data_IF_715253658492
#
_entry.id   IF_715253658492
#
_cell.length_a   1.000
_cell.length_b   1.000
_cell.length_c   1.000
_cell.angle_alpha   90.00
_cell.angle_beta   90.00
_cell.angle_gamma   90.00
#
_symmetry.space_group_name_H-M   'P 1'
#
loop_
_entity.id
_entity.type
_entity.pdbx_description
1 polymer ?
#
# COMPACT_ATOMS: atom_id res chain seq x y z
N UNK A 1 57.90 -25.14 1.19
CA UNK A 1 56.84 -24.58 1.35
C UNK A 1 55.69 -25.22 0.42
N UNK A 2 54.90 -26.13 0.82
CA UNK A 2 53.76 -26.15 0.13
C UNK A 2 52.87 -25.41 0.26
N UNK A 3 51.95 -25.19 -1.43
CA UNK A 3 51.06 -24.06 -1.50
C UNK A 3 49.65 -24.71 -1.05
N UNK A 4 49.00 -24.48 -0.21
CA UNK A 4 47.54 -25.11 0.53
C UNK A 4 46.70 -25.48 -1.01
N UNK A 5 46.37 -26.26 -0.90
CA UNK A 5 45.22 -26.20 -2.28
C UNK A 5 44.12 -25.56 -2.02
N UNK A 6 43.61 -24.64 -2.55
CA UNK A 6 42.42 -24.07 -2.96
C UNK A 6 41.16 -23.84 -3.51
N UNK A 7 41.08 -25.65 -3.62
CA UNK A 7 40.13 -26.19 -4.16
C UNK A 7 39.86 -27.31 -4.03
N UNK A 8 39.12 -27.12 -2.81
CA UNK A 8 37.82 -28.55 -1.73
C UNK A 8 36.86 -28.11 -1.47
N UNK A 9 36.21 -26.90 -2.01
CA UNK A 9 34.76 -26.90 -2.34
C UNK A 9 34.05 -27.14 -3.58
N UNK A 10 32.66 -28.36 -2.91
CA UNK A 10 32.01 -28.74 -3.88
C UNK A 10 31.54 -27.37 -4.75
N UNK A 11 31.66 -27.70 -6.26
CA UNK A 11 31.14 -26.78 -6.64
C UNK A 11 29.99 -26.15 -7.19
N UNK A 12 28.59 -27.12 -6.26
CA UNK A 12 27.27 -27.04 -6.41
C UNK A 12 27.46 -26.42 -4.77
N UNK A 13 28.32 -25.91 -3.92
CA UNK A 13 28.20 -25.66 -2.81
C UNK A 13 27.38 -24.33 -2.17
N UNK A 14 27.83 -23.62 -3.26
CA UNK A 14 26.72 -21.85 -3.48
C UNK A 14 25.77 -22.21 -4.04
N UNK A 15 25.39 -22.87 -5.13
CA UNK A 15 24.50 -23.28 -5.98
C UNK A 15 23.15 -23.12 -5.22
N UNK A 16 22.43 -22.17 -5.69
CA UNK A 16 20.97 -21.62 -5.01
C UNK A 16 20.06 -22.98 -5.50
N UNK A 17 19.74 -23.29 -6.45
CA UNK A 17 19.05 -24.59 -6.89
C UNK A 17 19.13 -25.98 -6.31
N UNK A 18 20.59 -26.00 -6.04
CA UNK A 18 21.26 -27.13 -5.62
C UNK A 18 20.77 -27.37 -3.76
N UNK A 19 21.19 -26.04 -3.27
CA UNK A 19 21.00 -26.15 -1.90
C UNK A 19 19.02 -25.95 -1.89
N UNK A 20 18.41 -25.50 -2.60
CA UNK A 20 17.07 -25.23 -2.53
C UNK A 20 16.54 -26.81 -2.66
N UNK A 21 17.25 -27.91 -3.82
CA UNK A 21 16.53 -28.92 -4.33
C UNK A 21 17.10 -30.01 -2.89
N UNK A 22 18.04 -29.37 -2.12
CA UNK A 22 18.66 -30.22 -0.61
C UNK A 22 17.41 -29.84 0.01
N UNK A 23 17.08 -29.19 0.38
CA UNK A 23 16.25 -28.46 1.61
C UNK A 23 15.10 -29.05 1.10
N UNK A 24 14.11 -29.00 0.03
CA UNK A 24 12.80 -29.45 -0.21
C UNK A 24 12.93 -30.90 0.36
N UNK A 25 14.46 -31.98 -0.32
CA UNK A 25 14.40 -33.28 0.23
C UNK A 25 14.25 -33.73 1.60
N UNK A 26 15.02 -32.77 2.30
CA UNK A 26 15.38 -32.73 3.60
C UNK A 26 14.19 -32.43 4.31
N UNK A 27 13.05 -31.43 3.96
CA UNK A 27 11.88 -31.16 4.59
C UNK A 27 11.13 -32.14 4.24
N UNK A 28 11.20 -33.27 3.34
CA UNK A 28 10.08 -34.47 2.89
C UNK A 28 10.93 -35.92 3.65
N UNK A 29 12.25 -36.03 4.18
CA UNK A 29 12.93 -36.95 4.73
C UNK A 29 12.94 -36.82 6.52
N UNK A 30 12.79 -35.33 6.69
CA UNK A 30 13.01 -34.45 8.05
C UNK A 30 14.33 -34.75 8.23
N UNK A 31 14.86 -34.72 7.43
CA UNK A 31 16.14 -34.42 7.83
C UNK A 31 17.24 -32.78 8.55
N UNK A 32 18.25 -32.91 8.62
CA UNK A 32 18.26 -31.35 9.42
C UNK A 32 19.00 -30.80 8.08
N UNK A 33 18.89 -30.86 6.94
CA UNK A 33 19.64 -29.57 5.57
C UNK A 33 18.79 -29.00 5.55
N UNK A 34 19.47 -27.83 5.87
CA UNK A 34 18.42 -25.90 6.10
C UNK A 34 18.97 -25.16 4.90
N UNK A 35 17.87 -24.76 4.27
CA UNK A 35 18.49 -23.71 2.73
C UNK A 35 19.08 -22.56 3.59
N UNK A 36 20.26 -22.46 3.60
CA UNK A 36 21.16 -20.92 4.04
C UNK A 36 22.45 -20.93 2.65
N UNK A 37 22.85 -19.51 3.40
CA UNK A 37 24.39 -19.20 2.63
C UNK A 37 25.00 -19.83 3.28
N UNK A 38 26.31 -20.55 2.60
CA UNK A 38 27.44 -20.79 3.42
C UNK A 38 28.39 -19.56 3.58
N UNK A 39 28.67 -19.52 4.71
CA UNK A 39 29.53 -18.30 5.96
C UNK A 39 30.51 -18.18 4.88
N UNK A 40 30.88 -16.68 5.13
CA UNK A 40 31.46 -15.91 4.64
C UNK A 40 33.17 -15.88 3.14
N UNK A 41 32.72 -15.56 2.09
CA UNK A 41 33.50 -14.80 1.48
C UNK A 41 33.46 -13.89 1.47
N UNK A 42 33.91 -12.59 1.89
CA UNK A 42 34.28 -11.10 1.76
C UNK A 42 33.42 -10.59 0.25
N UNK A 43 32.28 -9.42 0.51
CA UNK A 43 31.80 -8.94 -0.60
C UNK A 43 32.86 -8.50 -1.00
N UNK A 44 32.68 -9.29 -2.77
CA UNK A 44 33.97 -8.41 -3.67
C UNK A 44 33.18 -7.17 -3.49
N UNK A 45 33.90 -6.38 -2.92
CA UNK A 45 33.95 -4.85 -2.90
C UNK A 45 34.92 -4.31 -4.30
N UNK A 46 33.95 -3.92 -5.22
CA UNK A 46 34.59 -3.63 -6.63
C UNK A 46 35.26 -2.82 -7.52
N UNK A 47 36.44 -2.53 -6.17
CA UNK A 47 38.12 -2.89 -6.68
C UNK A 47 38.47 -3.64 -6.10
N UNK A 48 38.86 -4.22 -7.30
CA UNK A 48 40.33 -4.66 -8.10
C UNK A 48 40.25 -4.88 -9.48
N UNK A 49 41.26 -4.26 -10.13
CA UNK A 49 41.87 -4.74 -11.30
C UNK A 49 42.39 -5.87 -11.17
N UNK A 50 41.66 -7.13 -11.92
CA UNK A 50 42.13 -8.32 -11.93
C UNK A 50 41.29 -8.63 -13.27
N UNK A 51 42.16 -8.77 -14.41
CA UNK A 51 42.36 -9.39 -15.65
C UNK A 51 40.70 -10.10 -16.03
N UNK A 52 40.32 -9.47 -16.96
CA UNK A 52 39.08 -10.53 -17.97
C UNK A 52 39.29 -11.33 -18.77
N UNK A 53 39.15 -12.65 -18.53
CA UNK A 53 39.62 -13.51 -19.87
C UNK A 53 39.64 -12.98 -21.01
N UNK A 54 40.93 -12.93 -21.37
CA UNK A 54 41.24 -12.64 -22.56
C UNK A 54 40.25 -13.28 -23.91
N UNK A 55 39.85 -12.75 -24.66
CA UNK A 55 38.80 -12.82 -25.79
C UNK A 55 40.22 -13.02 -26.79
N UNK A 56 40.47 -14.40 -27.85
CA UNK A 56 41.43 -14.14 -28.29
C UNK A 56 41.19 -13.09 -29.53
N UNK A 57 42.07 -11.73 -30.30
CA UNK A 57 41.94 -11.18 -31.06
C UNK A 57 42.62 -12.36 -32.32
N UNK A 58 42.27 -12.33 -33.66
CA UNK A 58 42.65 -12.80 -34.72
C UNK A 58 43.73 -11.65 -35.48
N UNK A 59 44.95 -11.25 -35.98
CA UNK A 59 46.07 -10.99 -36.15
C UNK A 59 45.64 -9.49 -37.03
N UNK A 60 44.25 -9.50 -37.43
CA UNK A 60 43.55 -8.40 -38.58
C UNK A 60 42.91 -7.14 -37.76
N UNK A 61 42.45 -7.99 -35.96
CA UNK A 61 42.01 -6.85 -35.49
C UNK A 61 40.37 -6.31 -35.39
N UNK A 62 39.61 -7.08 -36.12
CA UNK A 62 38.29 -7.27 -36.56
C UNK A 62 37.90 -8.01 -35.27
N UNK A 63 36.71 -7.64 -34.22
CA UNK A 63 36.15 -8.25 -33.53
C UNK A 63 34.34 -8.33 -34.13
N UNK A 64 34.10 -9.35 -34.64
CA UNK A 64 32.70 -9.92 -35.17
C UNK A 64 31.69 -9.87 -34.06
N UNK A 65 30.64 -9.65 -34.08
CA UNK A 65 29.76 -9.13 -33.07
C UNK A 65 28.59 -9.47 -33.95
N UNK A 66 28.06 -10.70 -34.56
CA UNK A 66 26.75 -11.58 -34.99
C UNK A 66 26.07 -11.30 -33.60
N UNK A 67 25.48 -10.95 -33.88
CA UNK A 67 23.79 -10.58 -33.50
C UNK A 67 23.68 -10.36 -32.13
N UNK A 68 23.77 -9.15 -31.90
CA UNK A 68 23.30 -8.42 -30.67
C UNK A 68 22.06 -7.44 -31.65
N UNK A 69 20.43 -7.78 -31.34
CA UNK A 69 19.57 -6.74 -31.42
C UNK A 69 19.60 -5.37 -30.62
N UNK A 70 20.12 -4.66 -30.96
CA UNK A 70 20.19 -3.28 -30.24
C UNK A 70 18.66 -3.07 -30.46
N UNK A 71 18.49 -2.90 -28.72
CA UNK A 71 16.96 -2.36 -28.59
C UNK A 71 16.89 -1.03 -28.80
N UNK A 72 15.60 -0.76 -30.29
CA UNK A 72 14.78 0.61 -30.66
C UNK A 72 14.61 0.96 -29.86
N UNK A 73 14.52 2.33 -28.95
CA UNK A 73 14.21 3.54 -29.23
C UNK A 73 12.91 3.10 -29.10
N UNK A 74 12.20 2.40 -27.93
CA UNK A 74 10.20 2.43 -27.93
C UNK A 74 9.99 3.81 -27.72
N UNK A 75 9.12 3.62 -29.00
CA UNK A 75 8.06 4.93 -29.72
C UNK A 75 7.42 5.18 -28.13
N UNK A 76 8.05 6.80 -27.80
CA UNK A 76 6.79 7.29 -26.21
C UNK A 76 5.70 7.38 -26.92
N UNK A 77 4.47 6.66 -26.19
CA UNK A 77 3.14 6.57 -25.83
C UNK A 77 3.15 6.82 -24.95
N UNK A 78 2.45 8.74 -24.56
CA UNK A 78 2.17 9.85 -23.54
C UNK A 78 0.88 9.35 -23.03
N UNK A 79 1.15 8.73 -21.43
CA UNK A 79 -0.09 8.31 -20.67
C UNK A 79 -1.27 9.69 -20.88
N UNK A 80 -2.38 9.93 -20.75
CA UNK A 80 -2.78 10.93 -20.71
C UNK A 80 -2.90 11.58 -19.08
N UNK A 81 -1.85 12.87 -18.78
CA UNK A 81 -1.93 13.47 -17.40
C UNK A 81 -0.83 14.62 -17.13
N UNK A 82 0.03 14.15 -18.04
CA UNK A 82 1.70 15.22 -18.51
C UNK A 82 1.38 16.40 -19.19
N UNK A 83 -0.09 16.85 -18.96
CA UNK A 83 0.50 18.41 -19.80
C UNK A 83 0.66 19.54 -19.13
N UNK A 84 2.11 19.76 -19.10
CA UNK A 84 2.61 20.95 -18.39
C UNK A 84 2.67 22.23 -19.70
N UNK A 85 1.79 23.13 -19.12
CA UNK A 85 1.73 24.21 -20.25
C UNK A 85 3.12 24.82 -20.80
N UNK A 86 3.79 24.83 -21.64
CA UNK A 86 4.65 25.76 -21.54
C UNK A 86 5.25 25.70 -23.08
N UNK A 87 4.54 26.75 -23.91
CA UNK A 87 5.18 27.29 -25.06
C UNK A 87 6.96 27.17 -25.52
N UNK A 88 7.27 26.22 -26.39
CA UNK A 88 8.67 27.50 -26.78
C UNK A 88 9.70 26.73 -27.39
N UNK A 89 9.39 26.40 -28.46
CA UNK A 89 10.65 25.51 -29.26
C UNK A 89 11.32 24.05 -28.94
N UNK A 90 11.04 23.19 -30.06
CA UNK A 90 11.83 22.20 -30.15
C UNK A 90 13.37 22.86 -31.04
N UNK A 91 14.30 22.74 -29.78
CA UNK A 91 15.10 22.01 -29.97
C UNK A 91 15.72 20.74 -29.05
N UNK A 92 15.71 19.49 -30.14
CA UNK A 92 16.33 18.08 -29.82
C UNK A 92 17.47 18.32 -29.27
N UNK A 93 17.90 18.52 -27.43
CA UNK A 93 18.56 18.08 -27.36
C UNK A 93 18.58 16.81 -26.62
N UNK A 94 19.31 16.05 -27.28
CA UNK A 94 19.53 14.81 -26.76
C UNK A 94 20.06 14.37 -25.36
N UNK A 95 19.52 14.36 -24.50
CA UNK A 95 19.34 13.69 -23.38
C UNK A 95 20.24 12.55 -23.30
N UNK A 96 21.28 12.31 -23.06
CA UNK A 96 22.23 11.30 -23.27
C UNK A 96 21.06 10.24 -22.45
N UNK A 97 21.32 8.45 -22.94
CA UNK A 97 20.36 7.87 -22.13
C UNK A 97 19.86 7.65 -20.53
N UNK A 98 21.44 7.80 -20.06
CA UNK A 98 21.77 7.67 -18.65
C UNK A 98 21.16 9.35 -17.64
N UNK A 99 20.77 10.10 -18.25
CA UNK A 99 19.49 11.12 -17.99
C UNK A 99 18.57 10.97 -17.87
N UNK A 100 17.46 9.60 -17.91
CA UNK A 100 15.95 9.20 -18.75
C UNK A 100 16.22 8.70 -16.83
N UNK A 101 14.91 9.52 -16.04
CA UNK A 101 14.26 9.24 -15.19
C UNK A 101 14.07 7.82 -14.84
N UNK A 102 13.38 7.55 -15.90
CA UNK A 102 12.71 5.94 -15.94
C UNK A 102 13.59 5.22 -16.38
N UNK A 103 14.96 5.63 -16.95
CA UNK A 103 15.77 4.18 -16.84
C UNK A 103 16.71 4.47 -15.48
N UNK A 104 16.59 5.57 -14.68
CA UNK A 104 17.54 5.24 -13.34
C UNK A 104 16.08 4.43 -12.05
N UNK A 105 15.07 4.76 -12.50
CA UNK A 105 14.15 4.31 -11.51
C UNK A 105 14.01 2.95 -11.69
N UNK A 106 14.14 2.49 -13.04
CA UNK A 106 14.46 0.59 -13.46
C UNK A 106 16.08 0.07 -12.58
N UNK A 107 17.12 0.94 -13.31
CA UNK A 107 18.15 0.86 -12.21
C UNK A 107 18.26 0.09 -10.87
N UNK A 108 17.23 1.44 -9.93
CA UNK A 108 17.20 1.45 -8.65
C UNK A 108 16.50 0.11 -8.16
N UNK A 109 15.42 -0.09 -9.21
CA UNK A 109 14.47 -0.85 -8.88
C UNK A 109 15.49 -2.45 -8.90
N UNK A 110 16.27 -2.88 -9.76
CA UNK A 110 17.59 -3.71 -10.08
C UNK A 110 17.75 -3.70 -8.50
N UNK A 111 19.05 -2.58 -8.48
CA UNK A 111 19.83 -2.53 -7.21
C UNK A 111 18.69 -2.50 -5.78
N UNK A 112 17.55 -2.27 -5.77
CA UNK A 112 16.51 -2.30 -4.67
C UNK A 112 16.49 -3.69 -4.58
N UNK A 113 15.92 -4.97 -5.27
CA UNK A 113 16.07 -5.70 -5.20
C UNK A 113 17.05 -7.07 -4.77
N UNK A 114 18.38 -6.52 -5.66
CA UNK A 114 19.45 -7.04 -5.25
C UNK A 114 20.03 -7.05 -3.31
N UNK A 115 19.55 -5.86 -2.71
CA UNK A 115 19.74 -5.00 -1.28
C UNK A 115 18.82 -6.13 -0.21
N UNK A 116 17.60 -6.47 -1.12
CA UNK A 116 16.20 -7.39 -0.57
C UNK A 116 16.70 -8.54 -0.60
N UNK A 117 17.21 -9.05 -1.52
CA UNK A 117 17.51 -10.32 -0.70
C UNK A 117 18.74 -10.56 -0.37
N UNK A 118 20.12 -9.70 -0.20
CA UNK A 118 20.83 -9.92 1.03
C UNK A 118 20.20 -9.97 2.07
N UNK A 119 19.14 -9.08 2.48
CA UNK A 119 18.25 -9.13 3.65
C UNK A 119 18.05 -10.28 4.40
N UNK A 120 17.47 -10.60 2.86
CA UNK A 120 16.60 -12.25 3.11
C UNK A 120 17.57 -13.69 3.67
N UNK A 121 19.39 -13.11 2.78
CA UNK A 121 20.31 -14.24 3.41
C UNK A 121 20.59 -13.61 4.68
N UNK A 122 20.69 -13.00 4.96
CA UNK A 122 20.79 -12.13 6.71
C UNK A 122 19.97 -12.69 7.61
N UNK A 123 18.26 -12.58 6.81
CA UNK A 123 17.24 -13.28 7.83
C UNK A 123 17.84 -14.81 7.80
N UNK A 124 17.98 -15.66 6.96
CA UNK A 124 18.35 -16.82 7.22
C UNK A 124 19.01 -17.45 7.54
N UNK A 125 20.49 -16.71 7.84
CA UNK A 125 21.20 -16.70 8.82
C UNK A 125 21.28 -16.75 9.96
N UNK A 126 20.45 -15.68 10.25
CA UNK A 126 20.24 -15.44 11.90
C UNK A 126 19.55 -16.19 12.33
N UNK A 127 18.63 -17.32 11.54
CA UNK A 127 17.48 -18.11 12.22
C UNK A 127 18.80 -19.03 12.02
N UNK A 128 19.49 -19.64 10.96
CA UNK A 128 19.60 -21.04 11.07
C UNK A 128 21.18 -21.09 11.75
N UNK A 129 22.14 -19.83 11.49
CA UNK A 129 23.20 -20.11 12.31
C UNK A 129 23.21 -19.46 13.70
N UNK A 130 24.63 -20.08 14.17
CA UNK A 130 24.65 -19.64 15.95
C UNK A 130 25.92 -18.60 15.26
N UNK A 131 25.90 -17.16 15.08
CA UNK A 131 27.24 -16.83 15.20
C UNK A 131 27.93 -16.36 16.23
N UNK A 132 28.84 -16.20 16.53
CA UNK A 132 29.72 -15.91 17.34
C UNK A 132 29.31 -14.71 18.14
N UNK A 133 28.92 -13.72 17.61
CA UNK A 133 28.63 -12.84 18.48
C UNK A 133 26.80 -12.44 18.59
N UNK A 134 26.66 -13.66 18.71
CA UNK A 134 24.77 -13.60 19.01
C UNK A 134 23.97 -13.05 17.73
N UNK A 135 24.48 -12.77 16.36
CA UNK A 135 23.98 -12.26 15.44
C UNK A 135 24.21 -10.43 15.38
N UNK A 136 24.72 -9.80 16.04
CA UNK A 136 24.48 -8.28 16.59
C UNK A 136 25.15 -7.17 15.56
N UNK A 137 26.44 -8.15 14.83
CA UNK A 137 26.96 -7.76 13.73
C UNK A 137 25.68 -7.89 12.26
N UNK A 138 25.45 -8.81 12.31
CA UNK A 138 24.21 -9.14 10.91
C UNK A 138 22.84 -8.52 11.12
N UNK A 139 22.97 -8.19 12.47
CA UNK A 139 21.46 -7.52 12.48
C UNK A 139 21.43 -5.97 12.87
N UNK A 140 22.93 -5.11 12.44
CA UNK A 140 23.07 -3.79 12.48
C UNK A 140 23.43 -3.56 10.75
N UNK A 141 24.04 -5.13 10.14
CA UNK A 141 24.31 -4.86 8.27
C UNK A 141 22.64 -5.09 8.09
N UNK A 142 21.83 -5.94 8.34
CA UNK A 142 20.33 -5.11 7.99
C UNK A 142 19.84 -4.13 8.31
N UNK A 143 19.51 -3.80 9.38
CA UNK A 143 19.38 -2.50 9.41
C UNK A 143 19.89 -1.86 8.55
N UNK A 144 21.20 -1.53 8.24
CA UNK A 144 21.61 -0.39 7.51
C UNK A 144 21.48 -0.69 5.90
N UNK A 145 21.41 -1.88 5.70
CA UNK A 145 20.31 -2.26 4.26
C UNK A 145 19.32 -1.69 3.99
N UNK A 146 18.33 -1.85 5.05
CA UNK A 146 16.93 -1.20 5.42
C UNK A 146 17.13 -0.07 4.83
N UNK A 147 17.74 0.70 5.95
CA UNK A 147 17.65 2.63 5.71
C UNK A 147 18.36 2.81 4.37
N UNK A 148 19.48 2.20 3.96
CA UNK A 148 19.83 2.87 2.47
C UNK A 148 18.96 2.31 1.73
N UNK A 149 17.85 1.27 1.55
CA UNK A 149 16.75 0.92 0.66
C UNK A 149 15.75 2.42 0.91
N UNK A 150 15.79 2.93 2.07
CA UNK A 150 14.79 4.07 2.31
C UNK A 150 15.40 5.16 1.72
N UNK A 151 16.82 5.50 1.96
CA UNK A 151 17.55 6.43 0.86
C UNK A 151 17.43 6.53 -0.58
N UNK A 152 17.64 5.19 -0.82
CA UNK A 152 17.14 5.41 -2.29
C UNK A 152 15.94 5.66 -3.05
N UNK A 153 14.63 5.76 -2.00
CA UNK A 153 13.42 5.44 -2.58
C UNK A 153 13.01 7.41 -1.94
N UNK A 154 14.31 8.05 -1.93
CA UNK A 154 13.92 9.73 -0.90
C UNK A 154 12.97 10.01 -0.58
N UNK A 155 12.24 9.02 0.25
CA UNK A 155 11.00 9.50 0.78
C UNK A 155 11.26 10.59 2.08
N UNK A 156 9.94 11.32 2.14
CA UNK A 156 10.12 12.54 3.19
C UNK A 156 9.45 11.88 4.15
N UNK A 157 9.98 12.13 5.09
CA UNK A 157 9.49 12.33 6.76
C UNK A 157 9.13 13.46 7.15
N UNK A 158 8.39 13.84 7.31
CA UNK A 158 7.73 15.13 7.79
C UNK A 158 7.02 15.29 9.36
N UNK A 159 7.84 13.77 10.00
CA UNK A 159 8.13 13.82 11.49
C UNK A 159 9.45 13.95 11.79
N UNK A 160 10.12 13.80 10.78
CA UNK A 160 11.52 13.56 11.33
C UNK A 160 11.97 15.74 12.19
N UNK A 161 13.45 14.89 12.46
CA UNK A 161 13.94 16.31 13.71
C UNK A 161 14.47 17.37 12.49
N UNK A 162 14.52 16.74 11.01
CA UNK A 162 14.80 18.07 9.99
C UNK A 162 13.22 18.80 9.66
N UNK A 163 12.17 18.24 10.12
CA UNK A 163 10.82 18.58 9.43
C UNK A 163 10.71 20.29 9.56
N UNK A 164 11.25 20.45 7.68
CA UNK A 164 10.74 22.06 7.83
C UNK A 164 9.25 22.20 7.17
N UNK A 165 8.49 23.10 8.24
CA UNK A 165 7.23 23.58 8.71
C UNK A 165 6.95 24.12 6.84
N UNK A 166 7.38 23.61 5.79
CA UNK A 166 6.81 24.24 4.42
C UNK A 166 6.31 22.86 3.65
N UNK A 167 5.21 23.49 3.15
CA UNK A 167 4.02 22.69 2.73
C UNK A 167 5.01 21.50 1.92
N UNK A 168 4.52 20.51 2.30
CA UNK A 168 4.76 18.96 1.53
C UNK A 168 4.42 18.95 0.01
N UNK A 169 5.14 18.91 -0.88
CA UNK A 169 4.69 19.35 -2.19
C UNK A 169 5.19 17.66 -2.96
N UNK A 170 4.35 17.06 -3.80
CA UNK A 170 4.40 15.81 -4.96
C UNK A 170 6.12 15.51 -5.35
N UNK A 171 6.30 16.84 -5.64
CA UNK A 171 7.86 16.57 -5.72
C UNK A 171 9.04 16.51 -4.68
N UNK A 172 8.64 16.47 -3.70
CA UNK A 172 9.22 15.38 -2.54
C UNK A 172 9.55 14.19 -2.58
N UNK A 173 8.44 13.67 -3.23
CA UNK A 173 8.35 11.83 -3.37
C UNK A 173 8.74 11.48 -4.80
N UNK A 174 9.44 12.30 -5.59
CA UNK A 174 9.50 12.44 -7.28
C UNK A 174 10.03 10.80 -7.83
N UNK A 175 10.76 10.42 -6.41
CA UNK A 175 11.87 9.49 -6.97
C UNK A 175 11.04 8.43 -6.77
N UNK A 176 10.09 8.04 -5.44
CA UNK A 176 9.27 7.03 -5.27
C UNK A 176 7.98 6.93 -6.36
N UNK A 177 7.55 8.24 -6.73
CA UNK A 177 6.61 7.96 -7.70
C UNK A 177 7.11 7.80 -9.29
N UNK A 178 8.15 7.89 -9.35
CA UNK A 178 8.81 7.37 -10.85
C UNK A 178 9.03 5.63 -10.79
N UNK A 179 9.10 5.09 -9.50
CA UNK A 179 9.07 3.42 -8.78
C UNK A 179 8.02 2.96 -8.84
N UNK A 180 7.27 3.57 -8.18
CA UNK A 180 5.93 3.02 -8.13
C UNK A 180 5.12 3.07 -9.64
N UNK A 181 5.99 3.78 -10.60
CA UNK A 181 4.98 4.02 -12.14
C UNK A 181 5.36 2.40 -12.46
N UNK A 182 6.42 2.11 -12.12
CA UNK A 182 6.81 0.61 -12.47
C UNK A 182 6.14 -0.91 -12.18
N UNK A 183 5.62 -1.75 -12.80
CA UNK A 183 4.90 -2.93 -11.85
C UNK A 183 6.19 -3.48 -11.26
N UNK A 184 7.30 -3.77 -11.44
CA UNK A 184 8.35 -4.28 -10.70
C UNK A 184 8.76 -3.48 -9.29
N UNK A 185 8.53 -1.73 -9.56
CA UNK A 185 8.75 -1.13 -8.20
C UNK A 185 7.61 -0.93 -7.65
N UNK A 186 6.24 -1.37 -7.64
CA UNK A 186 5.48 -1.69 -6.59
C UNK A 186 5.52 -3.19 -6.03
N UNK A 187 6.28 -4.28 -6.88
CA UNK A 187 6.79 -5.23 -6.20
C UNK A 187 7.73 -5.34 -4.86
N UNK A 188 8.63 -4.29 -5.68
CA UNK A 188 9.79 -3.80 -4.78
C UNK A 188 9.30 -3.30 -3.24
N UNK A 189 8.20 -2.27 -3.65
CA UNK A 189 7.74 -1.53 -2.30
C UNK A 189 6.99 -2.68 -1.26
N UNK A 190 6.25 -3.45 -2.32
CA UNK A 190 5.71 -4.66 -1.40
C UNK A 190 6.48 -5.33 -0.39
N UNK A 191 7.61 -5.98 -1.17
CA UNK A 191 8.67 -6.57 -0.42
C UNK A 191 9.39 -6.03 0.69
N UNK A 192 9.52 -4.85 0.19
CA UNK A 192 10.58 -4.17 1.69
C UNK A 192 9.43 -3.78 2.95
N UNK A 193 8.20 -3.51 2.38
CA UNK A 193 7.21 -3.72 3.44
C UNK A 193 7.17 -4.84 4.46
N UNK A 194 7.36 -5.95 3.55
CA UNK A 194 7.05 -7.12 4.52
C UNK A 194 8.64 -7.57 4.83
N UNK A 195 9.84 -7.05 4.47
CA UNK A 195 11.42 -6.99 5.77
C UNK A 195 11.36 -5.92 6.33
N UNK A 196 10.28 -5.10 6.51
CA UNK A 196 10.53 -4.08 7.71
C UNK A 196 9.72 -4.42 9.04
N UNK A 197 10.01 -3.86 9.95
CA UNK A 197 9.30 -4.19 11.59
C UNK A 197 7.90 -3.18 11.67
N UNK A 198 7.12 -3.94 11.64
CA UNK A 198 5.76 -3.00 11.83
C UNK A 198 6.19 -2.33 13.02
N UNK A 199 5.54 -1.10 12.44
CA UNK A 199 5.71 -0.07 13.91
C UNK A 199 6.51 0.67 13.60
N UNK A 200 7.90 -0.22 13.06
CA UNK A 200 9.29 0.65 13.22
C UNK A 200 8.87 2.37 12.44
N UNK A 201 10.09 3.39 12.71
CA UNK A 201 10.02 4.46 11.87
C UNK A 201 10.36 4.18 10.36
N UNK A 202 11.15 3.28 9.48
CA UNK A 202 11.15 2.90 8.45
C UNK A 202 9.60 2.82 7.84
N UNK A 203 8.53 1.86 8.68
CA UNK A 203 7.45 1.54 8.03
C UNK A 203 6.15 2.87 8.25
N UNK A 204 6.26 3.68 9.42
CA UNK A 204 6.07 4.70 9.46
C UNK A 204 6.32 5.55 8.08
N UNK A 205 7.14 5.90 7.76
CA UNK A 205 8.02 6.55 6.89
C UNK A 205 7.41 6.15 5.26
N UNK A 206 7.69 5.44 5.02
CA UNK A 206 7.18 4.24 3.61
C UNK A 206 5.43 4.18 3.42
N UNK A 207 4.56 4.21 5.00
CA UNK A 207 3.33 3.92 4.97
C UNK A 207 3.07 5.36 4.78
N UNK A 208 3.59 6.55 5.14
CA UNK A 208 2.87 7.72 5.22
C UNK A 208 3.22 8.36 4.06
N UNK A 209 4.47 7.86 3.01
CA UNK A 209 4.31 8.26 1.54
C UNK A 209 3.31 7.51 0.64
N UNK A 210 2.92 6.00 1.01
CA UNK A 210 1.89 5.37 0.55
C UNK A 210 0.64 6.31 0.87
N UNK A 211 -0.08 6.22 1.71
CA UNK A 211 -1.30 7.46 2.47
C UNK A 211 -1.16 8.85 1.60
N UNK A 212 -0.09 9.57 1.10
CA UNK A 212 -0.25 10.77 0.44
C UNK A 212 -0.28 10.65 -0.83
N UNK A 213 -0.24 9.41 -1.59
CA UNK A 213 -0.16 9.17 -2.94
C UNK A 213 -1.34 8.12 -3.06
N UNK A 214 -2.15 7.90 -2.13
CA UNK A 214 -3.16 6.66 -2.57
C UNK A 214 -3.84 7.11 -4.40
N UNK A 215 -3.94 8.25 -4.39
CA UNK A 215 -4.44 8.72 -5.86
C UNK A 215 -3.71 8.00 -6.54
N UNK A 216 -2.27 8.13 -6.79
CA UNK A 216 -1.52 8.18 -7.55
C UNK A 216 -1.27 6.31 -8.02
N UNK A 217 -1.32 5.75 -6.84
CA UNK A 217 -1.33 4.24 -6.70
C UNK A 217 -2.64 3.54 -6.76
N UNK A 218 -3.67 3.73 -6.66
CA UNK A 218 -4.88 2.86 -6.56
C UNK A 218 -6.02 3.66 -7.44
N UNK A 219 -5.68 4.95 -8.20
CA UNK A 219 -6.49 5.69 -8.94
C UNK A 219 -7.18 4.96 -10.01
N UNK A 220 -6.79 4.15 -10.47
CA UNK A 220 -6.98 3.17 -11.29
C UNK A 220 -6.69 1.65 -11.77
N UNK A 221 -7.10 0.48 -11.70
CA UNK A 221 -6.86 -0.68 -12.25
C UNK A 221 -6.33 -0.76 -13.36
N UNK A 222 -5.32 -1.34 -13.70
CA UNK A 222 -4.74 -1.14 -15.41
C UNK A 222 -5.64 -2.82 -15.79
N UNK A 223 -5.44 -2.11 -17.25
CA UNK A 223 -6.37 -3.66 -18.06
C UNK A 223 -5.39 -5.04 -17.89
N UNK A 224 -4.31 -4.69 -17.80
CA UNK A 224 -3.38 -5.84 -17.08
C UNK A 224 -3.37 -6.71 -15.84
N UNK A 225 -3.76 -7.78 -16.26
CA UNK A 225 -3.99 -8.44 -15.26
C UNK A 225 -2.83 -8.93 -14.13
N UNK A 226 -1.86 -8.80 -14.49
CA UNK A 226 -0.70 -9.33 -13.73
C UNK A 226 -0.41 -7.60 -13.11
N UNK A 227 -0.17 -6.88 -13.68
CA UNK A 227 -0.07 -5.37 -12.92
C UNK A 227 -1.50 -5.40 -12.12
N UNK A 228 -2.90 -5.82 -12.38
CA UNK A 228 -4.01 -5.42 -11.36
C UNK A 228 -3.17 -6.54 -10.00
N UNK A 229 -3.00 -7.43 -10.19
CA UNK A 229 -3.11 -8.25 -9.42
C UNK A 229 -2.01 -7.70 -8.23
N UNK A 230 -0.58 -7.06 -9.48
CA UNK A 230 0.10 -6.36 -8.24
C UNK A 230 -0.29 -4.97 -7.75
N UNK A 231 -1.12 -4.46 -7.98
CA UNK A 231 -1.70 -3.24 -7.26
C UNK A 231 -2.51 -3.95 -5.81
N UNK A 232 -3.03 -4.91 -5.89
CA UNK A 232 -4.19 -6.09 -4.95
C UNK A 232 -2.99 -6.11 -4.01
N UNK A 233 -1.82 -6.85 -4.46
CA UNK A 233 -0.79 -7.22 -3.72
C UNK A 233 0.13 -6.32 -2.79
N UNK A 234 0.25 -5.19 -3.28
CA UNK A 234 0.71 -3.66 -2.31
C UNK A 234 -0.41 -3.68 -1.40
N UNK A 235 -1.81 -3.48 -2.15
CA UNK A 235 -2.74 -2.32 -0.78
C UNK A 235 -2.95 -3.63 0.17
N UNK A 236 -3.20 -5.42 0.20
CA UNK A 236 -2.99 -6.37 0.93
C UNK A 236 -1.64 -6.32 2.06
N UNK A 237 -0.68 -6.07 1.47
CA UNK A 237 0.70 -5.98 2.02
C UNK A 237 0.63 -4.80 3.33
N UNK A 238 0.35 -3.74 2.83
CA UNK A 238 0.51 -2.45 3.54
C UNK A 238 -0.99 -2.44 4.03
N UNK A 239 -1.97 -3.02 4.22
CA UNK A 239 -2.71 -3.36 5.07
C UNK A 239 -2.34 -4.18 6.23
N UNK A 240 -1.86 -5.01 6.36
CA UNK A 240 -0.87 -5.88 6.92
C UNK A 240 0.01 -5.07 7.66
N UNK A 241 1.00 -4.21 7.19
CA UNK A 241 2.08 -3.58 7.40
C UNK A 241 0.97 -2.54 8.70
N UNK A 242 -0.08 -1.90 8.46
CA UNK A 242 -0.64 -1.31 9.30
C UNK A 242 -1.78 -1.90 10.36
N UNK A 243 -2.03 -2.91 10.44
CA UNK A 243 -2.35 -3.55 11.42
C UNK A 243 -1.60 -4.12 12.85
N UNK A 244 -0.34 -3.74 12.49
CA UNK A 244 1.24 -4.01 13.27
C UNK A 244 1.23 -2.65 14.02
N UNK A 245 0.74 -1.62 13.69
CA UNK A 245 1.23 -0.03 14.54
C UNK A 245 0.51 0.16 14.90
N UNK A 246 0.94 1.39 15.91
CA UNK A 246 0.41 2.03 17.54
C UNK A 246 -0.67 3.13 16.79
N UNK A 247 -1.16 3.68 17.77
CA UNK A 247 -2.43 5.00 17.57
C UNK A 247 -1.70 5.68 16.91
N UNK A 248 -0.60 6.33 17.13
CA UNK A 248 0.31 7.57 16.69
C UNK A 248 0.61 7.24 15.31
N UNK A 249 0.90 6.26 14.65
CA UNK A 249 1.19 6.01 13.33
C UNK A 249 0.41 5.73 12.46
N UNK A 250 -0.90 5.32 13.23
CA UNK A 250 -2.07 5.40 12.54
C UNK A 250 -2.44 6.69 12.07
N UNK A 251 -2.72 7.59 13.30
CA UNK A 251 -3.00 9.12 13.32
C UNK A 251 -2.28 9.58 11.95
N UNK A 252 -0.26 9.99 12.14
CA UNK A 252 -0.08 10.17 11.27
C UNK A 252 -0.04 9.80 10.02
N UNK A 253 -0.44 8.42 9.65
CA UNK A 253 -0.62 7.94 8.43
C UNK A 253 -1.75 9.01 7.60
N UNK A 254 -3.16 8.65 8.45
CA UNK A 254 -4.50 8.93 7.89
C UNK A 254 -3.96 11.33 8.40
N UNK A 255 -3.46 11.62 8.40
CA UNK A 255 -3.17 12.84 8.37
C UNK A 255 -2.40 13.07 7.34
N UNK A 256 -1.85 12.18 6.62
CA UNK A 256 -1.11 12.00 5.31
C UNK A 256 -1.77 11.94 4.36
N UNK A 257 -3.23 11.58 3.96
CA UNK A 257 -3.94 11.54 3.18
C UNK A 257 -4.68 12.55 2.89
N UNK A 258 -5.01 13.22 4.53
CA UNK A 258 -5.62 14.61 4.69
C UNK A 258 -4.74 15.80 4.02
N UNK A 259 -3.60 15.66 3.82
CA UNK A 259 -2.27 16.67 3.76
C UNK A 259 -1.91 16.29 2.26
N UNK A 260 -2.68 15.35 1.63
CA UNK A 260 -2.14 14.75 0.16
C UNK A 260 -2.45 16.23 -0.79
N UNK A 261 -2.14 16.30 -1.94
CA UNK A 261 -2.35 17.04 -2.40
C UNK A 261 -3.85 16.60 -3.93
N UNK A 262 -4.08 15.18 -3.68
CA UNK A 262 -4.98 14.72 -4.50
C UNK A 262 -6.07 13.97 -3.40
N UNK A 263 -7.31 14.03 -3.80
CA UNK A 263 -8.20 13.14 -3.24
C UNK A 263 -8.14 11.70 -3.40
N UNK A 264 -7.95 10.66 -2.38
CA UNK A 264 -7.69 9.43 -2.33
C UNK A 264 -9.03 8.70 -3.43
N UNK A 265 -8.92 7.45 -4.01
CA UNK A 265 -10.12 7.15 -4.76
C UNK A 265 -11.12 6.29 -3.61
N UNK A 266 -11.79 6.79 -2.86
CA UNK A 266 -13.01 6.27 -1.96
C UNK A 266 -14.30 5.56 -2.33
N UNK A 267 -13.38 3.96 -2.97
CA UNK A 267 -14.64 3.36 -3.87
C UNK A 267 -15.22 2.28 -2.80
N UNK A 268 -16.10 1.98 -2.94
CA UNK A 268 -16.82 0.57 -2.64
C UNK A 268 -15.80 -0.41 -2.58
N UNK A 269 -15.93 -1.40 -1.81
CA UNK A 269 -15.11 -2.35 -1.72
C UNK A 269 -15.74 -3.85 -2.93
N UNK A 270 -14.39 -4.12 -3.33
CA UNK A 270 -14.92 -5.13 -4.96
C UNK A 270 -15.37 -4.29 -5.95
N UNK A 271 -15.03 -2.68 -6.23
CA UNK A 271 -15.06 -1.99 -7.06
C UNK A 271 -14.60 -2.32 -8.43
N UNK A 272 -15.00 -2.58 -9.82
CA UNK A 272 -14.39 -3.25 -11.03
C UNK A 272 -12.75 -2.22 -11.03
N UNK A 273 -13.26 -0.79 -10.83
CA UNK A 273 -12.07 0.35 -10.65
C UNK A 273 -10.97 0.13 -10.07
N UNK A 274 -10.88 -0.81 -9.02
CA UNK A 274 -10.22 -1.10 -7.83
C UNK A 274 -10.36 -0.38 -6.39
N UNK A 275 -10.52 -1.21 -5.62
CA UNK A 275 -10.62 -0.44 -4.41
C UNK A 275 -9.35 -0.22 -3.41
N UNK A 276 -8.31 -0.47 -3.85
CA UNK A 276 -7.12 -0.40 -2.79
C UNK A 276 -7.26 0.75 -2.11
N UNK A 277 -7.48 1.31 -2.18
CA UNK A 277 -7.05 3.03 -1.16
C UNK A 277 -8.02 2.45 -0.02
N UNK A 278 -9.25 2.40 -0.65
CA UNK A 278 -10.36 1.90 0.69
C UNK A 278 -10.53 0.58 1.25
N UNK A 279 -9.23 -0.41 0.94
CA UNK A 279 -9.22 -1.36 1.66
C UNK A 279 -7.64 -1.40 2.64
N UNK A 280 -7.14 -0.22 2.67
CA UNK A 280 -5.98 0.18 3.17
C UNK A 280 -6.68 1.20 4.27
N UNK A 281 -7.75 2.14 4.22
CA UNK A 281 -8.23 2.83 4.84
C UNK A 281 -8.98 2.48 5.60
N UNK A 282 -9.51 1.58 5.57
CA UNK A 282 -10.46 0.64 6.51
C UNK A 282 -9.37 -0.16 7.13
N UNK A 283 -8.54 -0.98 6.80
CA UNK A 283 -7.93 -1.30 8.02
C UNK A 283 -7.30 -0.73 8.96
N UNK A 284 -6.88 0.78 8.98
CA UNK A 284 -6.47 1.92 9.61
C UNK A 284 -7.50 1.88 10.97
N UNK A 285 -8.68 2.36 10.33
CA UNK A 285 -9.89 2.31 11.22
C UNK A 285 -10.30 1.35 12.16
N UNK A 286 -10.40 -0.03 11.28
CA UNK A 286 -10.71 -1.06 12.36
C UNK A 286 -9.12 -1.18 13.19
N UNK A 287 -7.97 -1.32 12.95
CA UNK A 287 -7.14 -0.45 13.82
C UNK A 287 -7.15 -0.07 15.16
N UNK A 288 -7.57 1.05 14.38
CA UNK A 288 -7.47 2.23 15.51
C UNK A 288 -8.65 1.55 16.97
N UNK A 289 -9.88 1.02 15.82
CA UNK A 289 -11.02 0.53 16.82
C UNK A 289 -10.66 -0.89 17.93
N UNK A 290 -9.87 -1.34 17.33
CA UNK A 290 -9.10 -2.79 18.16
C UNK A 290 -8.37 -1.62 19.70
N UNK A 291 -7.05 -0.86 19.21
CA UNK A 291 -6.65 0.16 19.76
C UNK A 291 -7.28 1.01 20.92
N UNK A 292 -8.37 1.36 20.30
CA UNK A 292 -9.40 2.36 21.49
C UNK A 292 -10.13 1.42 22.15
N UNK A 293 -10.35 0.55 21.83
CA UNK A 293 -11.70 -0.34 22.60
C UNK A 293 -11.15 -1.19 23.43
N UNK A 294 -9.89 -1.86 23.06
CA UNK A 294 -9.08 -2.86 23.90
C UNK A 294 -8.28 -2.35 25.83
N UNK A 295 -8.42 -2.52 26.29
CA UNK A 295 -7.85 -2.34 27.64
C UNK A 295 -6.43 -3.11 27.88
N UNK A 296 -6.26 -4.03 26.92
CA UNK A 296 -4.81 -4.95 27.11
C UNK A 296 -4.18 -4.22 26.00
N UNK A 297 -4.07 -3.41 25.21
CA UNK A 297 -3.90 -3.24 23.70
C UNK A 297 -2.58 -1.92 24.38
N UNK A 298 -3.27 -1.15 25.23
CA UNK A 298 -2.06 -0.19 25.96
C UNK A 298 -1.11 -0.41 26.66
N UNK A 299 -0.79 -1.78 26.71
CA UNK A 299 0.61 -2.50 27.19
C UNK A 299 1.93 -2.46 26.54
N UNK A 300 1.40 -2.26 25.01
CA UNK A 300 2.63 -2.35 24.25
C UNK A 300 2.47 -0.97 23.13
N UNK A 301 3.65 -0.31 23.27
CA UNK A 301 3.64 0.50 22.50
C UNK A 301 3.54 1.97 22.46
N UNK A 302 4.14 3.20 22.51
CA UNK A 302 4.01 4.45 22.73
C UNK A 302 2.35 4.69 22.89
N UNK A 303 2.70 5.74 24.75
CA UNK A 303 1.50 6.53 25.19
C UNK A 303 0.92 6.58 24.19
N UNK A 304 -0.37 6.31 23.94
CA UNK A 304 -1.25 6.61 22.79
C UNK A 304 -2.25 8.04 23.02
N UNK A 305 -1.98 8.65 21.94
CA UNK A 305 -2.31 10.33 21.84
C UNK A 305 -3.57 9.93 21.55
N UNK A 306 -5.02 10.33 21.79
CA UNK A 306 -6.07 9.99 21.51
C UNK A 306 -6.61 11.18 20.84
N UNK A 307 -5.76 12.34 21.30
CA UNK A 307 -6.39 13.76 20.71
C UNK A 307 -5.59 13.90 19.21
N UNK A 308 -4.19 13.58 19.28
CA UNK A 308 -3.98 13.40 17.78
C UNK A 308 -4.69 12.72 16.78
N UNK A 309 -5.37 11.34 17.44
CA UNK A 309 -6.17 10.44 16.60
C UNK A 309 -7.60 11.27 16.12
N UNK A 310 -8.30 11.74 17.22
CA UNK A 310 -9.27 12.40 16.98
C UNK A 310 -9.41 13.50 15.67
N UNK A 311 -7.76 14.43 16.13
CA UNK A 311 -7.92 15.22 15.37
C UNK A 311 -7.66 14.83 14.19
N UNK A 312 -6.92 14.12 13.42
CA UNK A 312 -6.29 13.36 12.22
C UNK A 312 -7.72 12.36 11.89
N UNK A 313 -8.46 11.83 12.58
CA UNK A 313 -10.10 11.42 12.16
C UNK A 313 -10.62 12.26 11.45
N UNK A 314 -11.08 13.31 13.04
CA UNK A 314 -12.05 14.91 12.10
C UNK A 314 -11.81 15.24 10.40
N UNK A 315 -10.72 15.44 10.46
CA UNK A 315 -9.73 16.34 8.96
C UNK A 315 -10.43 15.04 8.24
N UNK A 316 -9.93 13.89 8.30
CA UNK A 316 -10.62 12.65 7.02
C UNK A 316 -12.12 12.61 7.03
N UNK A 317 -12.59 12.80 7.83
CA UNK A 317 -14.05 12.46 8.03
C UNK A 317 -14.22 13.54 7.35
N UNK A 318 -14.44 15.25 7.18
CA UNK A 318 -14.76 16.29 6.44
C UNK A 318 -13.85 15.56 4.91
N UNK A 319 -13.09 15.07 4.84
CA UNK A 319 -13.02 14.47 3.34
C UNK A 319 -13.72 13.45 2.54
N UNK A 320 -13.75 12.38 3.66
CA UNK A 320 -14.68 11.25 3.68
C UNK A 320 -16.79 11.75 3.01
N UNK A 321 -16.66 12.47 3.95
CA UNK A 321 -18.18 13.07 3.89
C UNK A 321 -17.95 14.13 2.63
N UNK A 322 -17.25 15.19 2.04
CA UNK A 322 -17.51 15.65 1.13
C UNK A 322 -17.23 14.93 -0.01
N UNK A 323 -16.45 13.64 -0.04
CA UNK A 323 -16.65 12.99 -1.27
C UNK A 323 -17.88 12.20 -1.17
N UNK A 324 -18.46 12.04 -0.42
CA UNK A 324 -19.65 11.49 -0.38
C UNK A 324 -20.73 12.29 -0.88
N UNK A 325 -20.90 13.06 -0.55
CA UNK A 325 -21.90 14.65 -1.19
C UNK A 325 -21.74 14.88 -2.63
N UNK A 326 -20.48 14.58 -3.02
CA UNK A 326 -19.84 15.52 -4.44
C UNK A 326 -19.92 14.21 -5.37
N UNK A 327 -19.84 12.74 -4.72
CA UNK A 327 -20.78 11.74 -5.37
C UNK A 327 -22.09 11.96 -5.89
N UNK A 328 -22.93 11.76 -4.59
CA UNK A 328 -24.13 12.24 -4.61
C UNK A 328 -24.62 13.30 -5.40
N UNK A 329 -24.18 14.51 -5.12
CA UNK A 329 -24.65 15.47 -6.49
C UNK A 329 -24.56 15.19 -7.55
N UNK A 330 -23.29 14.82 -8.20
CA UNK A 330 -23.05 14.30 -9.34
C UNK A 330 -24.01 13.28 -9.69
N UNK A 331 -24.15 12.06 -9.09
CA UNK A 331 -25.39 10.88 -9.55
C UNK A 331 -26.59 11.75 -9.24
N UNK A 332 -27.23 12.84 -8.85
CA UNK A 332 -28.43 13.42 -9.35
C UNK A 332 -28.50 14.33 -10.90
N UNK A 333 -27.57 15.07 -10.35
CA UNK A 333 -27.03 15.91 -12.22
C UNK A 333 -27.36 15.01 -12.95
N UNK A 334 -26.70 14.54 -13.14
CA UNK A 334 -26.36 12.93 -14.22
C UNK A 334 -27.78 12.53 -14.02
N UNK A 335 -28.87 12.12 -13.66
CA UNK A 335 -30.04 11.36 -13.83
C UNK A 335 -31.39 12.90 -14.18
N UNK A 336 -30.98 14.19 -13.42
CA UNK A 336 -31.98 15.39 -14.15
C UNK A 336 -31.91 15.63 -15.38
N UNK A 337 -31.12 15.22 -16.39
CA UNK A 337 -30.89 15.40 -17.52
C UNK A 337 -32.02 15.09 -18.41
N UNK A 338 -32.51 15.74 -19.22
CA UNK A 338 -34.09 15.74 -20.02
C UNK A 338 -34.45 15.10 -20.62
N UNK A 339 -34.01 13.47 -20.30
CA UNK A 339 -34.27 12.68 -21.31
C UNK A 339 -35.59 11.52 -21.14
N UNK A 340 -35.93 11.55 -19.52
CA UNK A 340 -36.55 10.22 -19.33
C UNK A 340 -37.50 10.75 -18.20
N UNK A 341 -38.76 10.39 -18.93
CA UNK A 341 -39.92 10.91 -18.58
C UNK A 341 -40.56 9.82 -17.14
N UNK A 342 -39.79 8.58 -16.65
CA UNK A 342 -40.43 7.98 -16.12
C UNK A 342 -39.81 8.20 -14.89
N UNK A 343 -40.25 8.99 -13.52
CA UNK A 343 -40.30 8.66 -12.30
C UNK A 343 -39.81 7.69 -10.83
N UNK A 344 -40.24 6.83 -11.35
CA UNK A 344 -40.26 5.58 -10.48
C UNK A 344 -38.83 4.77 -11.20
N UNK A 345 -38.61 4.75 -12.23
CA UNK A 345 -37.00 4.18 -13.10
C UNK A 345 -36.06 5.16 -12.54
N UNK A 346 -36.37 6.35 -12.87
CA UNK A 346 -35.18 6.72 -11.93
C UNK A 346 -34.92 7.23 -10.07
N UNK A 347 -35.89 6.62 -9.56
CA UNK A 347 -35.60 6.20 -8.23
C UNK A 347 -35.06 4.98 -8.00
N UNK A 348 -35.33 4.19 -8.75
CA UNK A 348 -34.06 2.59 -8.96
C UNK A 348 -32.63 2.81 -9.05
N UNK A 349 -32.67 3.79 -10.65
CA UNK A 349 -31.40 3.43 -11.19
C UNK A 349 -30.44 4.65 -10.36
N UNK A 350 -31.30 6.16 -9.99
CA UNK A 350 -30.43 6.39 -8.51
C UNK A 350 -29.90 5.90 -7.55
N UNK A 351 -30.44 4.46 -6.90
CA UNK A 351 -30.17 3.68 -5.74
C UNK A 351 -29.23 3.01 -6.09
N UNK A 352 -29.33 2.52 -7.01
CA UNK A 352 -28.00 1.35 -7.59
C UNK A 352 -27.29 2.29 -8.33
N UNK A 353 -27.14 3.34 -8.67
CA UNK A 353 -25.72 4.72 -8.97
C UNK A 353 -24.89 4.44 -7.96
N UNK A 354 -25.80 5.17 -6.65
CA UNK A 354 -25.44 5.29 -5.80
C UNK A 354 -25.03 4.13 -4.59
N UNK A 355 -25.64 3.22 -4.62
CA UNK A 355 -24.92 1.87 -3.96
C UNK A 355 -24.03 1.04 -4.72
N UNK A 356 -23.59 1.72 -6.19
CA UNK A 356 -21.67 1.46 -6.71
C UNK A 356 -21.20 2.00 -6.24
N UNK A 357 -21.11 3.86 -5.90
CA UNK A 357 -19.85 4.72 -5.67
C UNK A 357 -19.86 5.25 -4.56
N UNK A 358 -20.86 4.91 -3.56
CA UNK A 358 -20.79 5.20 -2.01
C UNK A 358 -19.82 4.11 -1.19
N UNK A 359 -18.69 4.77 -0.73
CA UNK A 359 -17.99 3.91 0.42
C UNK A 359 -18.31 3.44 1.66
N UNK A 360 -19.56 2.35 1.74
CA UNK A 360 -20.21 1.96 2.65
C UNK A 360 -19.42 1.58 3.69
N UNK A 361 -18.15 0.62 3.42
CA UNK A 361 -17.43 0.14 4.27
C UNK A 361 -16.38 0.72 5.18
N UNK A 362 -16.08 1.83 4.76
CA UNK A 362 -15.54 3.05 5.30
C UNK A 362 -16.17 4.26 6.02
N UNK A 363 -17.24 4.49 5.55
CA UNK A 363 -18.50 4.83 6.45
C UNK A 363 -18.60 4.11 7.67
N UNK A 364 -19.32 3.00 7.64
CA UNK A 364 -19.04 1.65 8.65
C UNK A 364 -17.74 1.96 9.41
N UNK A 365 -16.50 1.47 8.59
CA UNK A 365 -15.67 1.74 10.00
C UNK A 365 -15.33 2.70 10.45
N UNK A 366 -15.85 4.15 10.02
CA UNK A 366 -15.71 5.42 11.01
C UNK A 366 -16.30 5.25 12.08
N UNK A 367 -17.60 4.18 12.15
CA UNK A 367 -18.20 4.84 13.62
C UNK A 367 -18.02 4.98 15.23
N UNK A 368 -17.47 4.03 14.62
CA UNK A 368 -16.61 3.99 16.26
C UNK A 368 -15.45 5.21 16.73
N UNK A 369 -15.58 6.22 15.66
CA UNK A 369 -14.35 7.18 16.34
C UNK A 369 -15.38 8.46 15.91
N UNK A 370 -16.58 8.30 15.52
CA UNK A 370 -17.30 9.64 15.17
C UNK A 370 -17.61 10.17 16.53
N UNK A 371 -17.70 11.22 16.53
CA UNK A 371 -18.38 12.52 17.94
C UNK A 371 -20.18 12.46 17.69
N UNK A 372 -21.01 12.84 18.56
CA UNK A 372 -22.35 13.38 18.39
C UNK A 372 -22.77 14.01 17.06
N UNK A 373 -22.07 14.83 16.78
CA UNK A 373 -22.22 15.46 15.58
C UNK A 373 -22.26 14.88 14.21
N UNK A 374 -20.99 14.23 14.34
CA UNK A 374 -20.26 13.36 13.18
C UNK A 374 -21.39 12.35 13.02
N UNK A 375 -22.18 11.66 14.21
CA UNK A 375 -23.31 10.39 14.08
C UNK A 375 -24.65 11.02 13.11
N UNK A 376 -25.14 12.75 13.67
CA UNK A 376 -26.24 13.00 13.12
C UNK A 376 -25.94 13.81 11.75
N UNK A 377 -24.52 13.85 11.05
CA UNK A 377 -24.21 14.28 9.71
C UNK A 377 -24.64 13.00 9.02
N UNK A 378 -24.07 11.60 9.47
CA UNK A 378 -24.33 10.77 8.53
C UNK A 378 -25.57 10.12 8.31
N UNK A 379 -26.60 9.68 9.82
CA UNK A 379 -28.16 10.53 9.58
C UNK A 379 -28.27 10.89 8.82
N UNK A 380 -28.36 12.40 8.55
CA UNK A 380 -29.00 13.03 8.08
C UNK A 380 -28.54 12.73 6.23
N UNK A 381 -27.45 11.99 5.86
CA UNK A 381 -26.98 11.91 4.72
C UNK A 381 -27.45 10.83 4.19
N UNK A 382 -27.54 9.81 5.09
CA UNK A 382 -28.28 8.14 4.59
C UNK A 382 -30.13 8.36 4.46
N UNK A 383 -30.32 9.11 5.45
CA UNK A 383 -32.26 9.99 5.22
C UNK A 383 -32.25 10.42 3.99
N UNK A 384 -31.39 11.52 3.61
CA UNK A 384 -31.15 11.86 2.08
C UNK A 384 -31.01 11.08 0.62
N UNK A 385 -30.10 9.98 1.55
CA UNK A 385 -30.35 8.66 0.15
C UNK A 385 -30.88 7.66 -0.33
N UNK A 386 -32.00 7.79 0.85
CA UNK A 386 -33.36 6.55 0.38
C UNK A 386 -34.30 7.45 -0.44
N UNK A 387 -34.64 6.44 -1.29
CA UNK A 387 -35.60 6.66 -2.54
C UNK A 387 -36.60 6.53 -1.44
N UNK A 388 -37.69 7.92 -1.58
CA UNK A 388 -39.14 7.85 -1.26
C UNK A 388 -39.83 7.39 -1.37
N UNK A 389 -39.89 5.92 -1.12
CA UNK A 389 -41.45 5.41 -1.11
C UNK A 389 -42.36 5.86 -0.22
N UNK A 390 -42.99 6.81 -1.13
CA UNK A 390 -44.51 7.10 -0.72
C UNK A 390 -45.11 6.17 0.16
N UNK A 391 -45.29 6.68 0.95
CA UNK A 391 -46.14 6.18 2.29
C UNK A 391 -47.16 7.34 2.06
N UNK A 392 -48.35 6.76 1.71
CA UNK A 392 -49.42 6.99 1.59
C UNK A 392 -50.43 6.13 0.50
N UNK A 393 -51.11 5.08 0.90
CA UNK A 393 -52.67 4.84 0.98
C UNK A 393 -53.09 3.85 1.25
N UNK A 394 -54.49 3.83 2.41
CA UNK A 394 -55.05 3.18 2.62
C UNK A 394 -55.41 1.57 1.72
N UNK A 395 -55.45 0.57 2.84
CA UNK A 395 -56.02 -0.26 1.51
C UNK A 395 -55.85 -2.06 1.72
N UNK A 396 -56.55 -2.69 2.30
CA UNK A 396 -56.20 -4.03 2.59
C UNK A 396 -56.49 -4.90 1.61
N UNK A 397 -54.99 -5.70 1.25
CA UNK A 397 -55.77 -7.10 0.70
C UNK A 397 -54.67 -7.94 1.00
N UNK A 398 -55.23 -9.60 1.35
CA UNK A 398 -53.97 -10.22 2.02
C UNK A 398 -53.11 -10.85 0.62
N UNK A 399 -51.87 -11.82 0.46
CA UNK A 399 -51.21 -12.08 -0.71
C UNK A 399 -50.02 -12.35 -0.30
N UNK A 400 -49.73 -13.01 0.04
CA UNK A 400 -48.26 -14.31 0.06
C UNK A 400 -47.06 -13.69 -0.30
N UNK A 401 -46.28 -13.65 0.47
CA UNK A 401 -44.70 -13.59 0.86
C UNK A 401 -43.99 -13.99 -0.43
N UNK A 402 -42.91 -13.79 -1.28
CA UNK A 402 -41.60 -14.58 -1.81
C UNK A 402 -40.49 -14.04 -1.90
N UNK A 403 -39.03 -14.50 -1.25
CA UNK A 403 -38.15 -13.97 -0.43
C UNK A 403 -37.14 -13.83 -1.49
N UNK A 404 -37.36 -12.86 -2.20
CA UNK A 404 -35.72 -12.99 -3.64
C UNK A 404 -35.76 -11.55 -3.30
N UNK A 405 -34.84 -11.09 -3.40
CA UNK A 405 -34.01 -9.55 -4.08
C UNK A 405 -34.50 -8.41 -2.94
N UNK A 406 -33.69 -8.30 -1.69
CA UNK A 406 -33.61 -7.45 -0.78
C UNK A 406 -32.04 -6.90 -1.35
N UNK A 407 -32.48 -5.51 -1.56
CA UNK A 407 -30.84 -4.62 -1.64
C UNK A 407 -30.46 -3.99 -0.08
N UNK A 408 -29.53 -4.79 0.11
CA UNK A 408 -28.96 -4.15 1.82
C UNK A 408 -28.82 -3.39 1.61
N UNK A 409 -29.77 -2.12 2.23
CA UNK A 409 -30.04 -0.86 2.38
C UNK A 409 -28.87 -0.09 3.09
N UNK A 410 -28.39 1.14 2.96
CA UNK A 410 -27.51 1.61 4.11
C UNK A 410 -27.66 1.75 5.30
N UNK A 411 -29.49 2.20 5.22
CA UNK A 411 -30.22 2.49 6.70
C UNK A 411 -29.93 1.38 7.61
N UNK A 412 -29.96 -0.47 7.38
CA UNK A 412 -30.08 -1.40 8.22
C UNK A 412 -28.83 -1.86 8.62
N UNK A 413 -27.74 -1.12 8.31
CA UNK A 413 -26.33 -1.04 8.89
C UNK A 413 -26.00 0.51 9.65
N UNK A 414 -26.86 1.17 9.92
CA UNK A 414 -26.83 2.48 10.77
C UNK A 414 -27.93 2.15 11.91
N UNK A 415 -29.08 1.48 11.75
CA UNK A 415 -30.18 1.42 12.32
C UNK A 415 -29.68 -0.06 13.43
N UNK A 416 -28.38 -0.36 13.30
CA UNK A 416 -28.17 -1.86 14.60
C UNK A 416 -27.45 -0.96 15.96
N UNK A 417 -28.52 -0.04 16.27
CA UNK A 417 -28.35 0.33 18.11
C UNK A 417 -28.61 -1.37 18.88
N UNK A 418 -27.61 -1.54 19.78
CA UNK A 418 -27.71 -2.14 20.96
C UNK A 418 -28.74 -1.74 21.91
N UNK A 419 -29.88 -2.64 22.07
CA UNK A 419 -30.78 -2.38 23.08
C UNK A 419 -29.94 -2.64 24.37
N UNK A 420 -30.21 -1.39 24.98
CA UNK A 420 -29.43 -1.76 26.84
C UNK A 420 -30.78 -1.88 27.15
N UNK A 421 -30.72 -3.49 27.97
CA UNK A 421 -31.17 -4.09 28.84
C UNK A 421 -31.16 -2.94 30.06
N UNK A 422 -32.29 -2.51 30.45
CA UNK A 422 -32.71 -1.77 31.80
C UNK A 422 -33.17 -2.97 32.34
N UNK A 423 -32.13 -3.37 33.40
CA UNK A 423 -32.29 -4.05 35.15
C UNK A 423 -31.56 -4.74 35.80
N UNK A 424 -30.92 -3.62 36.90
CA UNK A 424 -30.60 -4.29 38.12
C UNK A 424 -30.08 -3.51 38.71
N UNK A 425 -30.88 -3.43 39.94
CA UNK A 425 -30.52 -2.49 40.96
C UNK A 425 -29.32 -2.41 41.86
N UNK A 426 -28.58 -1.33 41.89
CA UNK A 426 -27.47 -1.74 43.15
C UNK A 426 -28.19 -0.89 44.22
N UNK A 427 -28.16 -1.42 46.07
CA UNK A 427 -28.76 -0.73 47.01
C UNK A 427 -27.79 -0.10 47.46
N UNK A 428 -27.62 1.20 47.70
CA UNK A 428 -27.09 2.27 48.75
C UNK A 428 -26.83 1.16 50.09
N UNK A 429 -25.19 1.26 50.23
CA UNK A 429 -24.32 1.43 51.87
C UNK A 429 -23.42 2.02 51.71
N UNK A 430 -22.98 3.16 52.68
CA UNK A 430 -23.18 3.80 53.82
C UNK A 430 -22.40 3.48 54.56
N UNK A 431 -20.81 3.29 54.47
CA UNK A 431 -20.42 3.91 55.32
C UNK A 431 -19.19 4.62 54.82
#
# INVERSE_FOLDING_TARGET
MQHPATHGNDPYADDYYYQARLAKKAAESRSKHRFCPNKEQPSRSRNSTDSQPHLHVDAKGQISFSSIRRPRPLLEYDPPGFVCNGSGDQKMSEKSLEQEPMLAARITVEDGFYLLLEVDDINRLLQFSQPQDGGVQLRRKRQILLEGMAASLQLVDPLGKSGSSVGLTPKDDIVFLWLVSLPKGRKLISRYLQLLVPGGELARIVCMTIFRHLRFLFGGLPPDLGAAETITALAKTVSACTSGMDLNLLSACLAAVVCSSEQPPLRPLGSPAGDGASVILKSVLERATYLLTDPQAVNSFSMPNPALWQASFDAFFGLLTKYCLSKYDSIMQSLVSPAQSNTELIGSEAARAVSREMPVELLHASLPHTNEHQRKLLLNFAQRSMPVTGFNAHGESSGQINPESIPYNIASKFGGGRKLDKKASIPIISY
#
